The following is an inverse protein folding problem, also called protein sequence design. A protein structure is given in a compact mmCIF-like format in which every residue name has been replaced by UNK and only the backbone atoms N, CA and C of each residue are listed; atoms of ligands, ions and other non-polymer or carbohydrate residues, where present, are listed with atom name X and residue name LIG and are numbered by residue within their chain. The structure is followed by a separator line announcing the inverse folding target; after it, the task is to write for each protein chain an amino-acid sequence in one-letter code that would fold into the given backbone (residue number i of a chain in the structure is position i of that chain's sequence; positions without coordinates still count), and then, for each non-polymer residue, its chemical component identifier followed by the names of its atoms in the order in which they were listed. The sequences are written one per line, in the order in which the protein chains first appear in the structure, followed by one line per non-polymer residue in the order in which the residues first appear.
data_IF_900605357603
#
_entry.id   IF_900605357603
#
_cell.length_a   1.000
_cell.length_b   1.000
_cell.length_c   1.000
_cell.angle_alpha   90.00
_cell.angle_beta   90.00
_cell.angle_gamma   90.00
#
_symmetry.space_group_name_H-M   'P 1'
#
loop_
_entity.id
_entity.type
_entity.pdbx_description
1 polymer ?
#
# COMPACT_ATOMS: atom_id res chain seq x y z
N UNK A 1 34.95 -16.50 37.35
CA UNK A 1 33.66 -15.75 36.54
C UNK A 1 34.11 -16.11 35.42
N UNK A 2 34.23 -17.39 35.16
CA UNK A 2 34.30 -17.16 33.18
C UNK A 2 33.29 -17.43 32.41
N UNK A 3 32.98 -16.11 31.64
CA UNK A 3 31.77 -15.85 30.11
C UNK A 3 32.68 -17.10 29.47
N UNK A 4 32.25 -17.87 29.62
CA UNK A 4 32.30 -18.97 28.35
C UNK A 4 31.53 -18.44 26.78
N UNK A 5 31.79 -17.52 25.98
CA UNK A 5 31.66 -16.70 24.88
C UNK A 5 31.02 -18.37 23.90
N UNK A 6 29.78 -18.39 24.00
CA UNK A 6 28.83 -19.33 23.19
C UNK A 6 29.39 -18.90 21.60
N UNK A 7 30.17 -19.54 20.85
CA UNK A 7 30.22 -19.79 19.78
C UNK A 7 29.05 -19.42 19.14
N UNK A 8 28.70 -18.31 18.24
CA UNK A 8 27.17 -18.61 17.30
C UNK A 8 27.27 -19.92 16.53
N UNK A 9 26.11 -20.72 16.95
CA UNK A 9 26.36 -22.40 15.79
C UNK A 9 26.05 -21.63 14.27
N UNK A 10 26.35 -22.22 13.59
CA UNK A 10 26.66 -22.09 12.50
C UNK A 10 25.24 -22.53 11.68
N UNK A 11 24.27 -22.82 12.60
CA UNK A 11 22.94 -22.72 11.85
C UNK A 11 22.09 -21.56 12.32
N UNK A 12 22.65 -20.43 13.35
CA UNK A 12 21.77 -19.24 13.36
C UNK A 12 22.59 -18.26 12.09
N UNK A 13 23.75 -18.57 11.55
CA UNK A 13 24.58 -17.84 10.36
C UNK A 13 23.28 -18.30 9.43
N UNK A 14 23.16 -19.58 8.77
CA UNK A 14 21.93 -19.97 7.92
C UNK A 14 20.79 -19.28 8.05
N UNK A 15 20.15 -19.60 8.88
CA UNK A 15 18.90 -18.47 9.41
C UNK A 15 19.18 -17.40 9.14
N UNK A 16 20.09 -16.34 9.43
CA UNK A 16 20.29 -14.86 8.89
C UNK A 16 20.38 -14.83 7.42
N UNK A 17 21.28 -16.09 7.34
CA UNK A 17 21.14 -15.55 5.57
C UNK A 17 19.60 -16.07 4.38
N UNK A 18 19.13 -16.82 5.23
CA UNK A 18 17.52 -17.22 4.54
C UNK A 18 16.92 -15.84 4.47
N UNK A 19 16.68 -15.19 5.89
CA UNK A 19 16.41 -14.33 5.86
C UNK A 19 16.57 -12.92 5.64
N UNK A 20 18.26 -12.75 5.22
CA UNK A 20 18.45 -11.46 4.51
C UNK A 20 17.95 -11.71 2.76
N UNK A 21 17.95 -13.10 2.00
CA UNK A 21 17.64 -13.06 0.65
C UNK A 21 16.42 -12.60 0.91
N UNK A 22 15.15 -13.47 1.78
CA UNK A 22 13.71 -13.50 1.51
C UNK A 22 13.64 -11.78 1.89
N UNK A 23 14.04 -10.91 2.38
CA UNK A 23 13.95 -10.11 2.59
C UNK A 23 14.39 -9.05 1.18
N UNK A 24 15.55 -9.20 0.51
CA UNK A 24 16.12 -8.73 -0.71
C UNK A 24 15.54 -9.11 -1.69
N UNK A 25 14.86 -9.89 -1.92
CA UNK A 25 13.49 -10.57 -2.87
C UNK A 25 12.41 -9.68 -2.87
N UNK A 26 11.80 -9.49 -1.33
CA UNK A 26 10.53 -8.88 -1.15
C UNK A 26 10.49 -7.63 -1.42
N UNK A 27 11.61 -7.25 -1.05
CA UNK A 27 11.91 -5.62 -1.16
C UNK A 27 12.58 -4.75 -2.16
N UNK A 28 12.48 -6.08 -3.05
CA UNK A 28 12.65 -4.90 -4.61
C UNK A 28 11.71 -4.42 -4.78
N UNK A 29 10.46 -5.52 -4.61
CA UNK A 29 9.52 -5.00 -5.81
C UNK A 29 8.71 -4.23 -4.73
N UNK A 30 8.61 -3.99 -3.75
CA UNK A 30 7.63 -2.83 -2.73
C UNK A 30 8.38 -1.29 -3.22
N UNK A 31 9.93 -1.39 -2.83
CA UNK A 31 10.79 -0.43 -3.47
C UNK A 31 10.12 -0.27 -4.97
N UNK A 32 10.70 -0.54 -5.85
CA UNK A 32 9.77 -0.42 -7.56
C UNK A 32 8.93 -0.03 -7.14
N UNK A 33 7.42 -0.43 -6.66
CA UNK A 33 6.17 0.36 -6.16
C UNK A 33 5.93 1.56 -6.26
N UNK A 34 6.55 2.02 -4.67
CA UNK A 34 6.87 3.22 -4.42
C UNK A 34 7.21 4.07 -5.48
N UNK A 35 8.63 3.68 -5.89
CA UNK A 35 9.27 4.70 -6.89
C UNK A 35 8.50 5.02 -8.21
N UNK A 36 7.53 4.25 -8.50
CA UNK A 36 6.67 4.36 -10.01
C UNK A 36 5.53 5.46 -9.21
N UNK A 37 4.97 5.26 -8.22
CA UNK A 37 3.68 6.13 -7.66
C UNK A 37 4.80 7.45 -7.28
N UNK A 38 6.13 7.97 -6.96
CA UNK A 38 6.48 9.01 -7.03
C UNK A 38 6.91 9.84 -8.64
N UNK A 39 7.59 8.90 -9.04
CA UNK A 39 8.42 9.37 -10.44
C UNK A 39 7.13 9.69 -11.35
N UNK A 40 5.92 8.74 -11.36
CA UNK A 40 4.25 9.58 -12.02
C UNK A 40 4.57 10.59 -12.23
N UNK A 41 4.11 11.01 -10.93
CA UNK A 41 3.66 12.91 -10.32
C UNK A 41 4.81 13.63 -11.58
N UNK A 42 6.28 13.43 -10.81
CA UNK A 42 7.11 14.27 -11.97
C UNK A 42 7.19 14.27 -12.71
N UNK A 43 7.21 12.78 -13.73
CA UNK A 43 6.61 12.96 -15.32
C UNK A 43 5.51 13.38 -15.67
N UNK A 44 4.14 13.60 -15.12
CA UNK A 44 3.24 14.48 -15.52
C UNK A 44 3.58 16.21 -15.28
N UNK A 45 4.09 16.42 -14.60
CA UNK A 45 4.38 18.08 -14.31
C UNK A 45 5.68 18.45 -15.51
N UNK A 46 6.69 17.69 -15.77
CA UNK A 46 7.75 17.93 -16.69
C UNK A 46 7.18 17.95 -18.07
N UNK A 47 6.06 16.55 -17.89
CA UNK A 47 4.98 16.59 -19.67
C UNK A 47 4.36 17.62 -19.87
N UNK A 48 3.64 18.60 -18.82
CA UNK A 48 2.53 19.94 -19.12
C UNK A 48 3.75 20.63 -19.00
N UNK A 49 4.78 20.81 -18.60
CA UNK A 49 5.74 21.93 -19.15
C UNK A 49 6.62 21.67 -20.28
N UNK A 50 6.76 20.39 -21.22
CA UNK A 50 7.29 20.19 -22.14
C UNK A 50 5.94 20.98 -23.45
N UNK A 51 5.03 20.58 -23.03
CA UNK A 51 3.87 20.25 -23.92
C UNK A 51 3.68 22.25 -24.02
N UNK A 52 3.58 22.74 -22.74
CA UNK A 52 3.54 24.14 -22.65
C UNK A 52 4.71 24.88 -23.87
N UNK A 53 5.60 24.35 -23.28
CA UNK A 53 6.72 25.42 -24.12
C UNK A 53 6.63 25.09 -25.72
N UNK A 54 6.67 23.73 -25.89
CA UNK A 54 5.99 23.26 -27.41
C UNK A 54 4.98 24.18 -28.14
N UNK A 55 3.79 24.46 -27.52
CA UNK A 55 3.21 25.20 -27.94
C UNK A 55 3.18 26.78 -28.57
N UNK A 56 4.20 27.46 -27.30
CA UNK A 56 4.66 28.84 -27.38
C UNK A 56 5.41 28.50 -28.66
N UNK A 57 6.10 27.39 -29.00
CA UNK A 57 7.26 27.13 -30.25
C UNK A 57 6.42 27.51 -31.39
N UNK A 58 5.57 26.57 -31.43
CA UNK A 58 4.76 26.43 -32.95
C UNK A 58 3.72 27.67 -32.91
N UNK A 59 3.43 28.46 -32.12
CA UNK A 59 2.95 29.66 -32.33
C UNK A 59 3.89 30.53 -32.93
N UNK A 60 5.15 30.93 -32.08
CA UNK A 60 6.15 32.07 -32.66
C UNK A 60 6.59 31.57 -34.04
N UNK A 61 6.57 30.51 -34.99
CA UNK A 61 7.13 30.22 -35.96
C UNK A 61 5.65 30.79 -36.94
N UNK A 62 4.23 31.20 -36.76
CA UNK A 62 3.49 31.46 -37.43
C UNK A 62 3.52 33.30 -37.46
N UNK A 63 4.45 33.56 -36.57
CA UNK A 63 4.77 34.96 -36.76
C UNK A 63 5.85 35.60 -37.39
N UNK A 64 5.65 35.20 -38.82
CA UNK A 64 6.83 36.00 -39.91
C UNK A 64 6.65 37.17 -39.50
N UNK A 65 7.90 37.71 -39.37
CA UNK A 65 8.55 38.93 -39.26
C UNK A 65 7.99 40.06 -40.67
N UNK A 66 7.00 39.99 -41.50
CA UNK A 66 6.78 41.13 -41.82
C UNK A 66 6.06 42.01 -41.34
N UNK A 67 6.21 42.95 -40.23
CA UNK A 67 6.12 44.50 -39.47
C UNK A 67 7.32 45.31 -40.03
N UNK A 68 7.33 45.69 -41.00
CA UNK A 68 8.07 47.43 -41.21
C UNK A 68 7.81 48.24 -39.93
N UNK A 69 9.12 48.09 -39.20
CA UNK A 69 9.62 49.46 -38.40
C UNK A 69 8.60 50.64 -39.28
N UNK A 70 7.51 50.86 -38.51
CA UNK A 70 7.13 51.84 -38.14
C UNK A 70 7.08 52.26 -36.35
N UNK A 71 8.15 53.18 -36.37
CA UNK A 71 8.50 53.70 -34.75
C UNK A 71 7.32 54.91 -34.93
N UNK A 72 5.94 54.51 -34.35
CA UNK A 72 5.16 55.39 -32.75
C UNK A 72 5.63 55.19 -31.76
N UNK A 73 6.22 56.62 -31.61
CA UNK A 73 6.70 56.93 -30.20
C UNK A 73 4.38 56.93 -29.32
N UNK A 74 4.66 56.27 -28.59
CA UNK A 74 3.60 55.87 -27.68
C UNK A 74 3.81 56.30 -26.15
N UNK A 75 3.39 57.26 -26.06
CA UNK A 75 3.28 57.91 -24.84
C UNK A 75 3.12 57.00 -24.09
N UNK A 76 3.60 57.05 -22.64
CA UNK A 76 3.13 56.61 -21.24
C UNK A 76 1.76 56.76 -21.21
N UNK A 77 0.81 55.55 -20.98
CA UNK A 77 -0.91 55.81 -19.98
C UNK A 77 -0.41 54.64 -19.37
N UNK A 78 -0.75 55.12 -17.60
CA UNK A 78 -0.72 54.43 -16.80
C UNK A 78 -1.71 53.47 -16.63
N UNK A 79 -1.70 52.00 -16.06
CA UNK A 79 -2.25 50.95 -15.83
C UNK A 79 -3.53 51.49 -14.88
N UNK A 80 -4.68 51.39 -14.92
CA UNK A 80 -5.33 51.20 -14.10
C UNK A 80 -5.59 49.91 -13.33
N UNK A 81 -5.60 49.97 -12.27
CA UNK A 81 -6.40 48.56 -11.73
C UNK A 81 -8.06 48.60 -11.43
N UNK A 82 -8.08 47.31 -11.95
CA UNK A 82 -9.22 46.37 -11.24
C UNK A 82 -9.67 45.85 -12.43
N UNK A 83 -9.17 44.51 -12.39
CA UNK A 83 -9.56 42.74 -12.82
C UNK A 83 -9.91 42.31 -11.82
N UNK A 84 -11.30 41.94 -10.80
CA UNK A 84 -11.58 40.97 -9.97
C UNK A 84 -11.80 39.83 -10.94
N UNK A 85 -10.76 38.70 -10.94
CA UNK A 85 -11.50 37.18 -12.14
C UNK A 85 -12.28 36.47 -10.77
N UNK A 86 -12.86 36.73 -11.00
CA UNK A 86 -14.26 35.55 -10.64
C UNK A 86 -14.16 33.86 -11.58
N UNK A 87 -13.11 33.00 -10.67
CA UNK A 87 -13.12 32.03 -10.80
C UNK A 87 -14.06 30.80 -10.56
N UNK A 88 -15.06 30.32 -11.17
CA UNK A 88 -16.38 29.81 -11.15
C UNK A 88 -15.44 28.47 -11.37
N UNK A 89 -15.48 27.02 -10.12
CA UNK A 89 -15.02 26.47 -9.99
C UNK A 89 -16.18 25.16 -9.84
N UNK A 90 -16.13 24.97 -11.50
CA UNK A 90 -16.77 23.56 -11.84
C UNK A 90 -16.85 22.12 -11.41
N UNK A 91 -17.28 21.21 -10.92
CA UNK A 91 -17.08 19.95 -10.02
C UNK A 91 -17.11 18.75 -11.17
N UNK A 92 -15.80 18.44 -11.61
CA UNK A 92 -16.56 17.37 -12.51
C UNK A 92 -16.61 15.94 -11.70
N UNK A 93 -17.83 15.53 -11.58
CA UNK A 93 -18.26 14.28 -11.03
C UNK A 93 -17.60 13.06 -11.62
N UNK A 94 -16.25 12.51 -11.08
CA UNK A 94 -15.89 11.30 -11.20
C UNK A 94 -16.62 9.93 -11.37
N UNK A 95 -17.63 9.21 -12.00
CA UNK A 95 -17.99 8.23 -12.40
C UNK A 95 -17.15 7.15 -12.54
N UNK A 96 -17.09 6.40 -11.05
CA UNK A 96 -16.04 4.81 -11.38
C UNK A 96 -17.08 3.41 -12.06
N UNK A 97 -16.03 3.05 -12.68
CA UNK A 97 -16.59 1.94 -14.15
C UNK A 97 -16.79 0.45 -12.17
N UNK A 98 -17.81 0.32 -12.16
CA UNK A 98 -17.62 -1.19 -11.49
C UNK A 98 -18.08 -2.14 -12.51
N UNK A 99 -16.91 -2.54 -12.32
CA UNK A 99 -16.75 -4.02 -13.15
C UNK A 99 -17.39 -4.49 -11.81
N UNK A 100 -18.41 -6.01 -12.66
CA UNK A 100 -18.99 -6.98 -12.24
C UNK A 100 -18.30 -7.79 -12.44
N UNK A 101 -17.41 -8.99 -11.55
CA UNK A 101 -17.58 -10.01 -11.38
C UNK A 101 -18.07 -10.72 -11.15
N UNK A 102 -18.34 -11.40 -12.68
CA UNK A 102 -18.82 -12.85 -12.52
C UNK A 102 -18.50 -14.06 -12.09
N UNK A 103 -18.64 -14.41 -11.27
CA UNK A 103 -18.10 -15.83 -10.73
C UNK A 103 -18.95 -16.67 -11.21
N UNK A 104 -18.79 -17.16 -12.35
CA UNK A 104 -19.15 -18.60 -12.79
C UNK A 104 -18.21 -19.24 -12.69
N UNK A 105 -18.22 -20.38 -11.96
CA UNK A 105 -17.36 -21.43 -12.00
C UNK A 105 -18.29 -22.59 -11.22
N UNK A 106 -19.20 -23.14 -11.37
CA UNK A 106 -19.81 -25.26 -11.78
C UNK A 106 -18.55 -25.70 -11.87
N UNK A 107 -17.83 -26.27 -11.00
CA UNK A 107 -16.62 -27.26 -11.17
C UNK A 107 -16.98 -28.38 -9.98
N UNK A 108 -17.67 -29.29 -10.47
CA UNK A 108 -17.59 -31.12 -10.46
C UNK A 108 -16.40 -31.12 -9.35
N UNK A 109 -17.14 -31.56 -8.11
CA UNK A 109 -17.28 -33.26 -7.58
C UNK A 109 -15.89 -33.77 -7.99
N UNK A 110 -14.97 -34.18 -7.51
CA UNK A 110 -14.44 -35.28 -7.85
C UNK A 110 -13.29 -35.87 -6.25
N UNK A 111 -13.23 -36.82 -5.68
CA UNK A 111 -12.64 -37.21 -4.61
C UNK A 111 -11.92 -36.78 -3.27
N UNK A 112 -11.96 -37.04 -2.52
CA UNK A 112 -11.56 -36.79 -1.22
C UNK A 112 -10.82 -37.70 -1.02
N UNK A 113 -9.37 -37.89 -1.18
CA UNK A 113 -9.18 -39.38 -0.36
C UNK A 113 -8.91 -39.36 1.16
N UNK A 114 -9.54 -40.55 1.35
CA UNK A 114 -8.89 -41.27 3.20
C UNK A 114 -8.25 -40.27 3.94
N UNK A 115 -9.35 -39.22 4.50
CA UNK A 115 -8.56 -38.98 6.18
C UNK A 115 -7.94 -39.64 7.02
N UNK A 116 -6.60 -39.68 7.06
CA UNK A 116 -5.81 -40.27 8.18
C UNK A 116 -6.65 -39.80 9.66
N UNK A 117 -7.12 -40.64 10.43
CA UNK A 117 -7.62 -40.38 11.73
C UNK A 117 -6.69 -39.98 12.43
N UNK A 118 -6.58 -38.83 12.50
CA UNK A 118 -5.77 -38.62 13.79
C UNK A 118 -6.28 -39.00 15.08
N UNK A 119 -5.47 -39.01 16.15
CA UNK A 119 -5.87 -39.52 17.20
C UNK A 119 -6.56 -38.75 17.97
N UNK A 120 -7.09 -39.11 18.80
CA UNK A 120 -8.54 -38.25 19.53
C UNK A 120 -8.18 -38.24 20.66
N UNK A 121 -7.18 -37.52 21.39
CA UNK A 121 -6.86 -36.93 22.30
C UNK A 121 -7.72 -36.07 22.90
N UNK A 122 -8.62 -36.42 23.62
CA UNK A 122 -9.86 -35.50 24.22
C UNK A 122 -9.47 -34.38 25.10
N UNK A 123 -8.87 -33.65 24.70
CA UNK A 123 -8.86 -32.25 25.10
C UNK A 123 -9.85 -31.86 26.14
N UNK A 124 -9.96 -31.84 27.44
CA UNK A 124 -10.93 -31.50 28.17
C UNK A 124 -11.14 -29.84 27.86
N UNK A 125 -12.18 -29.53 27.22
CA UNK A 125 -12.83 -28.28 26.82
C UNK A 125 -13.61 -27.31 27.74
N UNK A 126 -12.68 -27.25 28.75
CA UNK A 126 -13.53 -26.01 29.52
C UNK A 126 -14.14 -24.84 28.38
N UNK A 127 -15.22 -24.28 28.70
CA UNK A 127 -16.08 -23.38 28.22
C UNK A 127 -15.60 -22.25 27.94
N UNK A 128 -14.99 -22.15 26.56
CA UNK A 128 -13.82 -20.87 26.63
C UNK A 128 -14.91 -19.99 26.13
N UNK A 129 -14.28 -19.06 26.64
CA UNK A 129 -15.43 -17.42 26.72
C UNK A 129 -15.03 -17.15 25.57
N UNK A 130 -16.16 -16.83 24.73
CA UNK A 130 -16.27 -16.24 23.28
C UNK A 130 -15.27 -15.54 22.60
N UNK A 131 -14.03 -15.79 21.84
CA UNK A 131 -13.02 -15.00 21.84
C UNK A 131 -13.43 -14.35 21.00
N UNK A 132 -13.02 -13.17 20.58
CA UNK A 132 -13.14 -12.46 19.45
C UNK A 132 -12.66 -12.96 17.88
N UNK A 133 -13.71 -12.61 16.99
CA UNK A 133 -13.10 -13.39 15.63
C UNK A 133 -11.70 -12.63 15.51
N UNK A 134 -11.18 -11.59 15.76
CA UNK A 134 -10.31 -10.84 15.64
C UNK A 134 -8.55 -12.12 16.34
N UNK A 135 -9.24 -12.28 17.45
CA UNK A 135 -8.22 -12.90 18.40
C UNK A 135 -8.25 -14.64 17.44
N UNK A 136 -9.45 -14.95 17.19
CA UNK A 136 -8.96 -16.40 16.77
C UNK A 136 -8.44 -16.24 15.43
N UNK A 137 -8.13 -15.29 14.39
CA UNK A 137 -7.49 -15.16 12.89
C UNK A 137 -6.21 -14.63 13.64
N UNK A 138 -5.53 -14.45 14.38
CA UNK A 138 -4.78 -13.60 14.81
C UNK A 138 -3.77 -14.96 15.65
N UNK A 139 -4.25 -15.70 16.29
CA UNK A 139 -3.81 -17.19 16.67
C UNK A 139 -3.63 -17.70 15.71
N UNK A 140 -4.24 -17.79 14.69
CA UNK A 140 -4.50 -18.74 13.29
C UNK A 140 -3.25 -18.31 12.55
N UNK A 141 -3.04 -16.94 12.27
CA UNK A 141 -1.66 -16.10 11.82
C UNK A 141 -0.74 -17.29 12.25
N UNK A 142 -0.66 -17.18 13.87
CA UNK A 142 0.62 -17.41 14.67
C UNK A 142 1.00 -18.50 14.02
N UNK A 143 -0.16 -19.59 14.34
CA UNK A 143 -0.08 -21.16 14.21
C UNK A 143 0.57 -21.23 12.83
N UNK A 144 0.25 -20.35 11.54
CA UNK A 144 1.13 -20.48 10.05
C UNK A 144 2.71 -20.39 10.19
N UNK A 145 2.65 -19.20 11.06
CA UNK A 145 3.99 -18.84 11.11
C UNK A 145 5.17 -19.59 11.79
N UNK A 146 4.37 -20.13 12.66
CA UNK A 146 5.27 -21.49 13.57
C UNK A 146 5.18 -22.25 13.40
N UNK A 147 4.12 -23.23 12.95
CA UNK A 147 4.29 -24.38 12.44
C UNK A 147 4.21 -25.01 11.02
N UNK A 148 3.91 -23.70 10.20
CA UNK A 148 4.16 -24.24 8.73
C UNK A 148 5.09 -23.19 8.41
N UNK A 149 5.28 -22.55 8.99
CA UNK A 149 6.90 -21.45 8.39
C UNK A 149 6.66 -20.75 6.90
N UNK A 150 5.26 -20.65 6.77
CA UNK A 150 4.45 -20.21 5.59
C UNK A 150 3.82 -18.66 6.24
N UNK A 151 4.92 -17.65 5.75
CA UNK A 151 4.46 -15.99 6.30
C UNK A 151 3.76 -15.57 5.23
N UNK A 152 3.30 -16.09 4.24
CA UNK A 152 1.98 -15.30 3.49
C UNK A 152 0.75 -16.17 3.39
N UNK A 153 0.79 -17.37 3.77
CA UNK A 153 0.04 -17.54 4.95
C UNK A 153 -0.47 -16.66 6.11
N UNK A 154 0.08 -16.84 6.92
CA UNK A 154 0.21 -15.54 8.34
C UNK A 154 0.05 -14.66 7.83
N UNK A 155 0.49 -13.52 7.02
CA UNK A 155 0.24 -12.20 6.47
C UNK A 155 -1.67 -12.31 5.98
N UNK A 156 -1.86 -12.84 5.08
CA UNK A 156 -3.32 -13.27 4.70
C UNK A 156 -4.40 -13.39 6.10
N UNK A 157 -4.15 -14.04 7.00
CA UNK A 157 -4.98 -14.00 8.34
C UNK A 157 -4.84 -13.08 9.10
N UNK A 158 -3.49 -12.42 9.74
CA UNK A 158 -3.12 -11.16 10.03
C UNK A 158 -3.78 -10.05 9.23
N UNK A 159 -4.38 -9.93 8.21
CA UNK A 159 -5.05 -8.78 7.39
C UNK A 159 -6.39 -8.84 7.55
N UNK A 160 -7.15 -10.47 7.38
CA UNK A 160 -7.93 -10.83 8.14
C UNK A 160 -8.48 -10.11 9.08
N UNK A 161 -7.34 -10.27 10.35
CA UNK A 161 -7.97 -9.87 11.42
C UNK A 161 -7.95 -8.94 11.48
N UNK A 162 -6.97 -8.12 11.09
CA UNK A 162 -7.27 -5.95 11.54
C UNK A 162 -8.54 -5.48 10.60
N UNK A 163 -9.13 -6.17 9.43
CA UNK A 163 -10.40 -6.39 8.95
C UNK A 163 -11.46 -6.47 9.52
N UNK A 164 -11.26 -7.24 10.80
CA UNK A 164 -12.22 -7.57 11.46
C UNK A 164 -12.49 -6.95 13.15
N UNK A 165 -11.06 -6.16 12.90
CA UNK A 165 -11.05 -5.85 14.78
C UNK A 165 -11.49 -4.34 14.80
N UNK A 166 -11.86 -4.09 15.81
CA UNK A 166 -12.17 -2.76 16.45
C UNK A 166 -10.91 -1.84 17.02
N UNK A 167 -11.15 -0.11 16.70
CA UNK A 167 -9.88 0.47 17.15
C UNK A 167 -9.18 0.30 18.56
N UNK A 168 -10.38 -0.08 19.23
CA UNK A 168 -9.96 -0.70 20.55
C UNK A 168 -8.98 -1.89 21.13
N UNK A 169 -9.76 -2.91 20.19
CA UNK A 169 -9.19 -4.19 20.08
C UNK A 169 -7.31 -4.14 19.55
N UNK A 170 -7.14 -3.41 18.14
CA UNK A 170 -6.03 -2.95 17.94
C UNK A 170 -5.18 -2.65 18.74
N UNK A 171 -5.46 -1.55 19.61
CA UNK A 171 -4.97 -0.76 20.21
C UNK A 171 -4.32 -1.37 21.55
N UNK A 172 -5.37 -2.06 22.51
CA UNK A 172 -5.08 -3.10 23.28
C UNK A 172 -3.77 -4.04 22.93
N UNK A 173 -3.68 -4.71 21.56
CA UNK A 173 -2.82 -5.21 21.53
C UNK A 173 -1.22 -5.00 21.15
N UNK A 174 -0.96 -3.58 21.45
CA UNK A 174 0.12 -3.15 20.98
C UNK A 174 1.38 -3.97 21.17
N UNK A 175 1.91 -4.38 22.06
CA UNK A 175 3.22 -4.92 22.19
C UNK A 175 3.64 -6.91 22.44
N UNK A 176 2.86 -7.47 22.61
CA UNK A 176 2.88 -8.31 22.86
C UNK A 176 2.46 -9.43 21.46
N UNK A 177 2.78 -8.77 20.04
CA UNK A 177 2.56 -9.60 18.90
C UNK A 177 4.01 -9.87 17.96
N UNK A 178 3.52 -10.63 17.19
CA UNK A 178 4.58 -11.20 15.99
C UNK A 178 5.17 -10.00 15.45
N UNK A 179 6.45 -9.99 14.70
CA UNK A 179 7.01 -8.69 14.01
C UNK A 179 5.88 -8.38 13.05
N UNK A 180 5.50 -9.79 12.84
CA UNK A 180 4.82 -9.38 11.19
C UNK A 180 3.27 -8.55 11.14
N UNK A 181 2.97 -8.93 12.34
CA UNK A 181 1.75 -8.35 12.76
C UNK A 181 1.82 -7.03 13.34
N UNK A 182 2.82 -6.67 13.79
CA UNK A 182 3.11 -5.75 13.74
C UNK A 182 3.41 -4.41 12.74
N UNK A 183 3.96 -5.13 12.04
CA UNK A 183 4.24 -4.83 10.90
C UNK A 183 2.88 -4.20 9.90
N UNK A 184 2.33 -5.38 9.89
CA UNK A 184 0.74 -4.43 9.41
C UNK A 184 0.51 -4.41 9.91
N UNK A 185 0.04 -3.87 11.32
CA UNK A 185 -0.44 -2.89 12.01
C UNK A 185 0.02 -1.35 11.67
N UNK A 186 1.33 -1.55 12.03
CA UNK A 186 1.36 0.08 11.04
C UNK A 186 1.10 -0.01 9.79
N UNK A 187 1.23 -0.43 9.02
CA UNK A 187 0.73 -0.05 7.23
C UNK A 187 -0.69 0.09 7.34
N UNK A 188 -1.39 -0.22 8.05
CA UNK A 188 -3.19 -0.45 8.07
C UNK A 188 -3.52 1.23 9.03
N UNK A 189 -2.57 1.31 10.38
CA UNK A 189 -2.60 2.66 10.76
C UNK A 189 -2.31 4.15 9.83
N UNK A 190 -1.28 4.03 8.85
CA UNK A 190 -1.02 4.94 8.03
C UNK A 190 -2.31 5.12 6.94
N UNK A 191 -2.76 4.05 6.47
CA UNK A 191 -4.10 4.05 5.54
C UNK A 191 -5.75 4.62 6.38
N UNK A 192 -5.34 4.36 7.82
CA UNK A 192 -6.63 4.94 8.22
C UNK A 192 -6.20 6.52 8.22
N UNK A 193 -4.90 6.55 8.45
CA UNK A 193 -4.89 8.07 9.06
C UNK A 193 -4.77 9.44 7.93
N UNK A 194 -4.21 8.70 6.54
CA UNK A 194 -4.06 9.45 5.46
C UNK A 194 -5.52 9.46 5.18
N UNK A 195 -6.70 8.16 5.27
CA UNK A 195 -7.86 8.28 4.54
C UNK A 195 -8.69 9.55 5.79
N UNK A 196 -8.23 9.87 6.72
CA UNK A 196 -9.10 10.90 7.57
C UNK A 196 -8.44 12.64 7.50
N UNK A 197 -7.20 12.42 6.49
CA UNK A 197 -6.43 14.10 6.10
C UNK A 197 -6.97 14.20 4.99
N UNK A 198 -7.68 13.38 4.39
CA UNK A 198 -8.46 13.89 2.46
C UNK A 198 -9.59 14.32 2.67
N UNK A 199 -10.55 14.75 4.02
CA UNK A 199 -11.89 14.90 3.53
C UNK A 199 -11.37 17.01 4.77
#
# INVERSE_FOLDING_TARGET
MNQEHQKPTAAEDRVLELRARLLSQTTGVIRRRRYYRRTGMFAACVGCYLAGLLTVSLMADGASSETVREVVDHKAIEPSAAVQDDIMTEPLAVTAPVVAVETGSDAEMQDEPQRQQRPSTALRHKPRKKKSRFLSLRDLGDQYLLEQQDPAGAARCYQMALRYSTEDEVNQQSDEGTWLFRALKLDHHWETDDARNQG
#
